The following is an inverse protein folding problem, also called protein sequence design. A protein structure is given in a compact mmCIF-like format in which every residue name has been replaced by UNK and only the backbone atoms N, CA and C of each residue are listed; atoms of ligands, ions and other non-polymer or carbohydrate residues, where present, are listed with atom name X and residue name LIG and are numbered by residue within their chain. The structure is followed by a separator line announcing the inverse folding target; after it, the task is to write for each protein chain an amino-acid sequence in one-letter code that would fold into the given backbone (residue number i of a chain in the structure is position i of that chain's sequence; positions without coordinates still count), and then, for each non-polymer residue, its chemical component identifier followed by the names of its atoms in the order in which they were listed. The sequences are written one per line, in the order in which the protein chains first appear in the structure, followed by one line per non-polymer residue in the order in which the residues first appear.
data_IF_600977814160
#
_entry.id   IF_600977814160
#
_cell.length_a   1.000
_cell.length_b   1.000
_cell.length_c   1.000
_cell.angle_alpha   90.00
_cell.angle_beta   90.00
_cell.angle_gamma   90.00
#
_symmetry.space_group_name_H-M   'P 1'
#
loop_
_entity.id
_entity.type
_entity.pdbx_description
1 polymer ?
#
# COMPACT_ATOMS: atom_id res chain seq x y z
N UNK A 1 -25.42 55.75 -2.80
CA UNK A 1 -26.15 54.74 -2.10
C UNK A 1 -26.56 54.33 -3.69
N UNK A 2 -26.08 52.62 -3.25
CA UNK A 2 -26.03 51.44 -4.01
C UNK A 2 -24.93 50.40 -3.32
N UNK A 3 -25.75 49.83 -2.77
CA UNK A 3 -25.19 48.54 -1.68
C UNK A 3 -25.57 47.19 -2.62
N UNK A 4 -24.31 47.18 -2.36
CA UNK A 4 -23.54 45.56 -3.43
C UNK A 4 -23.74 44.11 -2.32
N UNK A 5 -24.88 43.62 -2.41
CA UNK A 5 -25.27 42.44 -1.72
C UNK A 5 -23.76 41.23 -1.70
N UNK A 6 -23.42 40.92 -0.72
CA UNK A 6 -22.45 39.64 -0.86
C UNK A 6 -23.24 38.15 -1.30
N UNK A 7 -23.11 37.74 -1.77
CA UNK A 7 -23.22 36.23 -1.77
C UNK A 7 -22.34 35.58 -1.01
N UNK A 8 -23.32 34.28 -0.33
CA UNK A 8 -22.38 33.71 0.34
C UNK A 8 -21.94 32.21 -0.57
N UNK A 9 -20.21 31.94 -0.09
CA UNK A 9 -20.00 31.38 -0.61
C UNK A 9 -20.30 30.23 0.08
N UNK A 10 -20.52 28.88 -1.27
CA UNK A 10 -21.13 27.30 -0.43
C UNK A 10 -19.27 27.01 -0.45
N UNK A 11 -19.42 26.54 0.72
CA UNK A 11 -18.54 25.41 1.32
C UNK A 11 -18.83 24.06 0.53
N UNK A 12 -17.73 23.96 -0.94
CA UNK A 12 -18.20 22.41 -1.14
C UNK A 12 -17.26 21.64 -0.84
N UNK A 13 -17.49 20.65 0.28
CA UNK A 13 -17.01 19.26 0.44
C UNK A 13 -16.37 18.81 -0.34
N UNK A 14 -14.77 18.95 -0.39
CA UNK A 14 -14.20 18.13 -1.67
C UNK A 14 -14.80 16.20 -0.59
N UNK A 15 -15.12 15.81 -1.83
CA UNK A 15 -14.84 13.99 -1.13
C UNK A 15 -13.88 13.73 -1.99
N UNK A 16 -12.62 13.43 -1.62
CA UNK A 16 -11.31 12.72 -2.24
C UNK A 16 -11.03 11.93 -2.39
N UNK A 17 -11.26 10.41 -2.88
CA UNK A 17 -11.68 8.96 -2.86
C UNK A 17 -9.78 8.78 -3.30
N UNK A 18 -8.91 8.67 -1.97
CA UNK A 18 -7.48 8.40 -1.99
C UNK A 18 -7.48 6.86 -2.59
N UNK A 19 -6.54 6.78 -4.13
CA UNK A 19 -5.99 5.96 -4.82
C UNK A 19 -4.92 5.77 -4.26
N UNK A 20 -3.80 4.61 -3.30
CA UNK A 20 -2.65 4.49 -3.44
C UNK A 20 -2.18 4.44 -5.00
N UNK A 21 -1.49 5.02 -5.20
CA UNK A 21 -0.05 4.33 -6.28
C UNK A 21 1.08 4.89 -5.62
N UNK A 22 1.42 3.35 -4.94
CA UNK A 22 2.62 3.79 -4.39
C UNK A 22 3.69 2.86 -5.46
N UNK A 23 4.61 3.51 -5.99
CA UNK A 23 5.64 2.56 -7.22
C UNK A 23 6.31 1.59 -6.02
N UNK A 24 6.82 0.52 -6.66
CA UNK A 24 7.28 -0.49 -5.69
C UNK A 24 6.76 -1.01 -4.22
N UNK A 25 6.04 -0.54 -3.54
CA UNK A 25 4.64 -1.38 -2.66
C UNK A 25 3.67 -2.58 -3.29
N UNK A 26 4.40 -3.20 -4.36
CA UNK A 26 3.26 -3.45 -5.40
C UNK A 26 2.58 -5.40 -4.58
N UNK A 27 2.96 -5.63 -3.81
CA UNK A 27 3.39 -7.12 -3.21
C UNK A 27 2.09 -6.75 -2.55
N UNK A 28 1.71 -5.70 -1.77
CA UNK A 28 0.69 -5.87 -0.38
C UNK A 28 -0.55 -5.45 -1.05
N UNK A 29 -0.86 -4.26 -1.55
CA UNK A 29 -2.18 -3.77 -2.22
C UNK A 29 -3.19 -4.30 -3.04
N UNK A 30 -2.24 -5.06 -4.46
CA UNK A 30 -2.88 -5.96 -5.26
C UNK A 30 -3.85 -7.61 -4.65
N UNK A 31 -3.04 -7.78 -3.44
CA UNK A 31 -3.43 -9.10 -3.27
C UNK A 31 -5.09 -8.32 -2.00
N UNK A 32 -5.25 -7.56 -1.77
CA UNK A 32 -6.72 -7.38 -1.38
C UNK A 32 -7.60 -7.00 -2.34
N UNK A 33 -7.20 -6.22 -3.41
CA UNK A 33 -8.38 -5.99 -4.66
C UNK A 33 -8.68 -7.53 -5.38
N UNK A 34 -7.92 -8.33 -5.38
CA UNK A 34 -8.49 -9.84 -6.47
C UNK A 34 -9.34 -10.38 -6.05
N UNK A 35 -9.63 -10.04 -4.41
CA UNK A 35 -10.33 -10.67 -4.07
C UNK A 35 -12.42 -10.26 -4.03
N UNK A 36 -12.78 -9.43 -4.55
CA UNK A 36 -13.86 -8.76 -4.43
C UNK A 36 -14.77 -9.32 -5.15
N UNK A 37 -14.41 -9.60 -6.12
CA UNK A 37 -15.18 -9.63 -7.68
C UNK A 37 -15.87 -11.23 -7.07
N UNK A 38 -15.79 -12.21 -6.33
CA UNK A 38 -16.71 -13.27 -6.77
C UNK A 38 -17.94 -13.58 -5.91
N UNK A 39 -18.50 -12.70 -5.15
CA UNK A 39 -20.33 -12.81 -4.83
C UNK A 39 -20.95 -12.72 -6.02
N UNK A 40 -20.83 -12.24 -7.07
CA UNK A 40 -21.61 -11.83 -8.19
C UNK A 40 -22.32 -12.92 -9.05
N UNK A 41 -21.32 -13.95 -9.19
CA UNK A 41 -21.71 -15.04 -10.27
C UNK A 41 -22.53 -16.40 -9.24
N UNK A 42 -23.61 -16.13 -9.59
CA UNK A 42 -23.98 -17.67 -9.19
C UNK A 42 -23.37 -19.05 -9.42
N UNK A 43 -22.45 -19.18 -8.70
CA UNK A 43 -22.55 -20.83 -8.82
C UNK A 43 -22.67 -20.95 -7.52
N UNK A 44 -24.03 -22.34 -7.72
CA UNK A 44 -24.45 -22.92 -6.56
C UNK A 44 -23.09 -24.58 -5.69
N UNK A 45 -23.34 -24.46 -4.67
CA UNK A 45 -22.64 -24.22 -3.59
C UNK A 45 -22.38 -25.97 -3.44
N UNK A 46 -22.03 -27.17 -4.72
CA UNK A 46 -21.46 -28.57 -4.17
C UNK A 46 -20.73 -28.47 -2.60
N UNK A 47 -21.57 -29.04 -1.50
CA UNK A 47 -21.50 -29.13 -0.61
C UNK A 47 -20.85 -30.60 0.02
N UNK A 48 -19.33 -30.29 -0.13
CA UNK A 48 -18.08 -31.41 0.08
C UNK A 48 -17.93 -31.00 2.01
N UNK A 49 -18.64 -31.12 2.25
CA UNK A 49 -18.08 -31.20 4.04
C UNK A 49 -17.41 -32.18 4.42
N UNK A 50 -15.64 -32.07 5.08
CA UNK A 50 -15.56 -33.30 5.67
C UNK A 50 -16.24 -33.70 7.33
N UNK A 51 -16.30 -35.01 7.50
CA UNK A 51 -16.88 -35.40 8.91
C UNK A 51 -16.44 -34.30 10.03
N UNK A 52 -15.57 -33.42 9.75
CA UNK A 52 -15.48 -32.60 11.24
C UNK A 52 -16.05 -31.21 11.12
N UNK A 53 -17.08 -30.77 9.72
CA UNK A 53 -17.31 -29.69 9.74
C UNK A 53 -16.61 -28.05 8.85
N UNK A 54 -15.40 -28.66 9.34
CA UNK A 54 -14.28 -27.88 8.22
C UNK A 54 -14.18 -27.63 6.71
N UNK A 55 -14.40 -26.08 6.21
CA UNK A 55 -15.05 -26.54 4.61
C UNK A 55 -13.27 -27.22 4.28
N UNK A 56 -13.26 -27.69 3.08
CA UNK A 56 -12.40 -28.33 2.51
C UNK A 56 -10.77 -27.29 1.66
N UNK A 57 -10.01 -26.85 2.25
CA UNK A 57 -9.48 -25.91 1.16
C UNK A 57 -9.46 -26.04 -0.07
N UNK A 58 -9.99 -24.65 -0.65
CA UNK A 58 -9.86 -24.84 -2.33
C UNK A 58 -8.62 -25.23 -3.04
N UNK A 59 -8.49 -25.73 -3.83
CA UNK A 59 -7.13 -26.16 -4.82
C UNK A 59 -7.43 -25.12 -5.52
N UNK A 60 -7.98 -24.34 -6.13
CA UNK A 60 -7.75 -23.11 -7.44
C UNK A 60 -9.14 -22.41 -7.33
N UNK A 61 -8.98 -20.89 -7.60
CA UNK A 61 -9.67 -20.06 -7.74
C UNK A 61 -9.54 -19.02 -8.63
N UNK A 62 -10.44 -18.80 -9.72
CA UNK A 62 -9.78 -16.98 -10.60
C UNK A 62 -10.94 -16.52 -10.25
N UNK A 63 -10.68 -15.21 -10.34
CA UNK A 63 -11.25 -13.78 -10.08
C UNK A 63 -11.09 -12.58 -10.98
N UNK A 64 -11.82 -12.39 -11.57
CA UNK A 64 -12.09 -10.71 -12.61
C UNK A 64 -12.86 -10.06 -12.43
N UNK A 65 -12.74 -9.24 -11.91
CA UNK A 65 -13.38 -7.66 -11.63
C UNK A 65 -13.06 -6.30 -12.76
N UNK A 66 -14.22 -5.68 -12.50
CA UNK A 66 -13.94 -4.31 -13.44
C UNK A 66 -14.59 -3.19 -12.08
N UNK A 67 -13.91 -2.17 -11.61
CA UNK A 67 -14.07 -1.19 -10.56
C UNK A 67 -14.00 -0.07 -11.38
N UNK A 68 -14.98 1.33 -11.38
CA UNK A 68 -15.37 1.98 -11.83
C UNK A 68 -14.75 2.91 -10.78
N UNK A 69 -13.99 3.84 -10.56
CA UNK A 69 -13.83 5.40 -9.90
C UNK A 69 -14.03 5.87 -10.63
N UNK A 70 -14.18 7.86 -9.62
CA UNK A 70 -13.96 8.97 -10.45
C UNK A 70 -13.00 9.59 -8.90
N UNK A 71 -12.18 10.07 -9.77
CA UNK A 71 -11.34 11.60 -8.57
C UNK A 71 -11.12 12.72 -9.45
N UNK A 72 -11.18 13.80 -8.83
CA UNK A 72 -10.28 14.80 -9.34
C UNK A 72 -8.92 15.01 -10.50
N UNK A 73 -7.88 14.21 -9.31
CA UNK A 73 -6.81 13.97 -10.49
C UNK A 73 -7.03 13.36 -12.08
N UNK A 74 -8.10 12.09 -12.34
CA UNK A 74 -7.84 11.32 -13.18
C UNK A 74 -9.85 11.19 -13.75
N UNK A 75 -10.10 11.62 -13.59
CA UNK A 75 -11.84 12.02 -14.02
C UNK A 75 -12.40 10.19 -13.85
N UNK A 76 -13.32 9.74 -14.62
CA UNK A 76 -13.42 8.60 -14.61
C UNK A 76 -12.01 7.50 -14.47
N UNK A 77 -12.23 6.38 -13.76
CA UNK A 77 -11.13 5.31 -14.09
C UNK A 77 -11.80 4.08 -14.04
N UNK A 78 -11.43 3.33 -14.84
CA UNK A 78 -11.47 2.16 -15.29
C UNK A 78 -10.43 0.97 -14.59
N UNK A 79 -10.85 0.52 -13.87
CA UNK A 79 -9.44 -0.44 -13.09
C UNK A 79 -9.93 -2.03 -13.20
N UNK A 80 -9.10 -2.66 -14.14
CA UNK A 80 -9.43 -4.30 -14.24
C UNK A 80 -8.77 -4.85 -13.50
N UNK A 81 -9.29 -5.78 -13.03
CA UNK A 81 -8.21 -6.63 -11.70
C UNK A 81 -8.77 -8.56 -12.07
N UNK A 82 -7.74 -9.21 -12.54
CA UNK A 82 -7.60 -10.45 -12.32
C UNK A 82 -6.55 -11.08 -11.75
N UNK A 83 -7.29 -12.42 -10.71
CA UNK A 83 -6.28 -13.37 -9.80
C UNK A 83 -6.26 -15.08 -10.07
N UNK A 84 -5.45 -15.48 -10.29
CA UNK A 84 -5.77 -16.81 -10.41
C UNK A 84 -4.92 -17.41 -8.84
N UNK A 85 -5.60 -18.22 -8.21
CA UNK A 85 -4.90 -18.55 -7.00
C UNK A 85 -4.69 -20.05 -6.59
N UNK A 86 -4.02 -20.61 -6.49
CA UNK A 86 -3.83 -22.24 -6.02
C UNK A 86 -2.95 -22.86 -4.75
N UNK A 87 -3.24 -23.62 -4.45
CA UNK A 87 -2.74 -24.05 -3.09
C UNK A 87 -1.38 -24.99 -4.00
N UNK A 88 0.13 -24.84 -3.52
CA UNK A 88 1.02 -25.91 -4.11
C UNK A 88 0.76 -27.59 -3.16
N UNK A 89 0.14 -27.72 -1.82
CA UNK A 89 -0.36 -28.53 -1.27
C UNK A 89 -1.06 -28.10 -0.57
N UNK A 90 -2.50 -29.36 0.04
CA UNK A 90 -2.97 -29.31 0.42
C UNK A 90 -3.02 -29.75 2.17
N UNK A 91 -2.13 -29.32 2.68
CA UNK A 91 -1.39 -30.18 4.23
C UNK A 91 -2.39 -29.07 4.85
N UNK A 92 -3.06 -28.36 4.57
CA UNK A 92 -3.85 -27.24 5.62
C UNK A 92 -2.74 -26.02 6.39
N UNK A 93 -1.80 -25.48 6.04
CA UNK A 93 -0.66 -25.16 6.01
C UNK A 93 -0.42 -23.78 4.97
N UNK A 94 0.17 -24.91 3.97
CA UNK A 94 0.28 -24.15 2.85
C UNK A 94 -0.36 -23.03 2.74
N UNK A 95 -0.01 -21.53 2.11
CA UNK A 95 -0.66 -20.39 1.88
C UNK A 95 -0.99 -20.84 0.41
N UNK A 96 -1.97 -19.82 -0.14
CA UNK A 96 -2.16 -19.64 -1.11
C UNK A 96 -1.31 -18.82 -2.28
N UNK A 97 -0.73 -19.61 -3.27
CA UNK A 97 -0.09 -18.79 -4.55
C UNK A 97 -0.81 -18.15 -5.64
N UNK A 98 -0.74 -17.31 -5.94
CA UNK A 98 -1.50 -16.08 -6.41
C UNK A 98 -0.44 -15.79 -7.72
N UNK A 99 -0.98 -15.67 -8.99
CA UNK A 99 -0.35 -14.62 -10.41
C UNK A 99 -1.82 -13.72 -10.17
N UNK A 100 -1.49 -12.41 -10.54
CA UNK A 100 -2.73 -11.14 -10.79
C UNK A 100 -1.71 -10.39 -11.85
N UNK A 101 -3.11 -9.74 -11.69
CA UNK A 101 -3.04 -8.55 -13.01
C UNK A 101 -3.85 -7.48 -12.64
N UNK A 102 -3.45 -5.87 -12.95
CA UNK A 102 -4.45 -4.80 -12.65
C UNK A 102 -4.00 -4.19 -13.70
N UNK A 103 -5.33 -3.62 -14.66
CA UNK A 103 -5.01 -1.79 -15.51
C UNK A 103 -5.91 -1.14 -14.99
N UNK A 104 -5.50 -0.11 -15.27
CA UNK A 104 -6.46 0.82 -14.90
C UNK A 104 -6.33 1.70 -16.54
N UNK A 105 -7.08 2.46 -16.71
CA UNK A 105 -7.15 3.81 -17.40
C UNK A 105 -8.64 4.57 -16.91
N UNK A 106 -7.93 5.84 -17.22
CA UNK A 106 -9.06 6.99 -17.22
C UNK A 106 -9.29 8.51 -18.26
N UNK A 107 -10.30 8.78 -17.82
CA UNK A 107 -11.16 10.02 -18.97
C UNK A 107 -9.32 10.60 -19.18
N UNK A 108 -8.61 11.20 -18.43
CA UNK A 108 -7.43 12.19 -18.69
C UNK A 108 -6.35 11.11 -19.52
N UNK A 109 -6.61 9.82 -19.74
CA UNK A 109 -5.58 9.24 -21.00
C UNK A 109 -4.00 8.95 -19.55
N UNK A 110 -4.46 8.62 -18.42
CA UNK A 110 -3.53 7.79 -17.94
C UNK A 110 -3.86 6.45 -17.52
N UNK A 111 -2.80 6.07 -17.70
CA UNK A 111 -2.97 4.53 -17.38
C UNK A 111 -1.73 3.59 -16.82
N UNK A 112 -1.98 2.84 -16.16
CA UNK A 112 -1.20 1.27 -15.10
C UNK A 112 -1.87 0.69 -15.60
N UNK A 113 -0.91 -0.32 -15.71
CA UNK A 113 -0.29 -1.88 -15.97
C UNK A 113 0.20 -2.50 -15.52
N UNK A 114 -0.20 -3.77 -14.86
CA UNK A 114 0.57 -4.23 -13.74
C UNK A 114 0.49 -6.17 -13.96
N UNK A 115 1.44 -6.93 -13.63
CA UNK A 115 1.41 -7.96 -13.76
C UNK A 115 2.22 -9.02 -12.39
N UNK A 116 1.48 -9.38 -12.03
CA UNK A 116 2.71 -10.04 -10.56
C UNK A 116 2.37 -11.63 -10.56
N UNK A 117 2.96 -11.82 -9.37
CA UNK A 117 2.97 -13.24 -8.39
C UNK A 117 3.73 -13.53 -6.70
N UNK A 118 2.80 -13.98 -6.62
CA UNK A 118 2.75 -14.78 -5.03
C UNK A 118 2.64 -15.88 -4.84
N UNK A 119 4.46 -16.61 -4.82
CA UNK A 119 4.10 -18.43 -5.03
C UNK A 119 4.85 -18.74 -3.45
N UNK A 120 4.44 -19.86 -3.23
CA UNK A 120 4.60 -20.23 -1.65
C UNK A 120 4.88 -21.48 -2.55
N UNK A 121 5.73 -22.18 -1.77
CA UNK A 121 6.21 -23.75 -2.09
C UNK A 121 5.35 -25.20 -0.60
N UNK A 122 5.64 -25.60 -0.38
CA UNK A 122 4.83 -26.09 0.35
C UNK A 122 5.52 -26.13 1.71
N UNK A 123 4.34 -26.13 2.90
CA UNK A 123 4.93 -25.94 3.95
C UNK A 123 5.35 -24.52 4.41
N UNK A 124 5.08 -23.42 3.37
CA UNK A 124 5.59 -22.35 3.13
C UNK A 124 7.56 -21.73 3.34
N UNK A 125 8.07 -23.37 2.93
CA UNK A 125 9.64 -23.07 3.17
C UNK A 125 10.23 -22.15 2.15
N UNK A 126 9.64 -21.77 1.06
CA UNK A 126 10.18 -20.78 0.16
C UNK A 126 8.87 -19.55 -0.19
N UNK A 127 9.48 -19.16 -0.80
CA UNK A 127 8.10 -17.28 -0.57
C UNK A 127 9.05 -16.37 -1.93
N UNK A 128 8.29 -16.63 -3.35
CA UNK A 128 8.76 -15.89 -4.50
C UNK A 128 7.08 -14.93 -4.44
N UNK A 129 8.35 -13.47 -4.74
CA UNK A 129 7.29 -12.26 -5.11
C UNK A 129 8.10 -11.67 -6.31
N UNK A 130 7.05 -11.29 -7.24
CA UNK A 130 7.41 -10.76 -8.57
C UNK A 130 6.76 -9.79 -9.55
N UNK A 131 6.99 -9.02 -9.71
CA UNK A 131 5.91 -7.88 -10.22
C UNK A 131 6.65 -7.48 -11.40
N UNK A 132 5.97 -6.46 -12.93
CA UNK A 132 6.09 -5.93 -13.30
C UNK A 132 5.01 -4.51 -14.11
N UNK A 133 5.34 -3.88 -13.86
CA UNK A 133 4.28 -2.52 -14.14
C UNK A 133 4.71 -1.21 -15.30
N UNK A 134 4.10 -0.86 -15.59
CA UNK A 134 4.00 0.42 -16.51
C UNK A 134 2.55 1.30 -16.25
N UNK A 135 3.31 2.62 -15.34
CA UNK A 135 2.85 3.24 -15.35
C UNK A 135 2.70 4.96 -16.10
N UNK A 136 1.72 5.35 -16.11
CA UNK A 136 1.68 6.77 -16.26
C UNK A 136 0.84 7.42 -16.04
N UNK A 137 1.05 8.16 -14.25
CA UNK A 137 -0.24 8.79 -13.60
C UNK A 137 0.28 10.16 -12.68
N UNK A 138 -0.24 11.25 -12.76
CA UNK A 138 -0.07 12.28 -12.09
C UNK A 138 -0.04 11.81 -10.63
N UNK A 139 0.94 12.60 -9.66
CA UNK A 139 1.18 12.75 -8.36
C UNK A 139 1.43 14.48 -7.71
N UNK A 140 0.79 14.06 -6.79
CA UNK A 140 1.18 16.00 -6.12
C UNK A 140 2.87 15.66 -5.42
N UNK A 141 3.58 16.77 -5.57
CA UNK A 141 4.72 17.23 -4.87
C UNK A 141 4.77 18.54 -4.16
N UNK A 142 5.36 18.42 -3.45
CA UNK A 142 4.83 19.62 -1.96
C UNK A 142 6.36 20.05 -1.40
N UNK A 143 7.43 19.60 -1.73
CA UNK A 143 8.60 19.71 -1.73
C UNK A 143 9.61 18.91 -0.86
N UNK A 144 10.55 19.06 -0.21
CA UNK A 144 11.20 17.85 0.80
C UNK A 144 11.63 18.60 2.25
N UNK A 145 10.68 18.03 3.16
CA UNK A 145 11.55 18.12 4.65
C UNK A 145 10.10 18.22 5.15
N UNK A 146 9.82 18.40 6.47
CA UNK A 146 8.60 18.48 7.64
C UNK A 146 7.39 19.34 7.61
N UNK A 147 7.79 20.20 7.26
CA UNK A 147 7.37 21.49 7.15
C UNK A 147 7.01 22.17 5.66
N UNK A 148 6.74 21.42 4.48
CA UNK A 148 6.44 21.93 3.60
C UNK A 148 4.68 22.67 3.71
N UNK A 149 4.61 23.21 2.78
CA UNK A 149 3.31 24.18 2.88
C UNK A 149 2.37 23.53 2.00
N UNK A 150 0.78 23.55 2.47
CA UNK A 150 -0.18 22.65 1.24
C UNK A 150 0.12 23.28 -0.02
N UNK A 151 0.19 24.96 0.47
CA UNK A 151 0.32 26.02 -0.81
C UNK A 151 1.29 25.44 -1.72
N UNK A 152 2.42 24.80 -1.18
CA UNK A 152 3.63 24.33 -2.47
C UNK A 152 3.52 23.05 -3.28
N UNK A 153 1.78 22.74 -3.25
CA UNK A 153 1.29 21.51 -3.92
C UNK A 153 2.02 22.09 -5.33
N UNK A 154 2.39 21.22 -6.71
CA UNK A 154 2.26 20.71 -7.68
C UNK A 154 2.30 19.94 -7.81
N UNK A 155 1.70 19.89 -9.28
CA UNK A 155 1.30 18.30 -10.09
C UNK A 155 2.26 17.77 -10.88
N UNK A 156 3.09 16.62 -11.22
CA UNK A 156 4.15 16.26 -11.63
C UNK A 156 3.75 14.95 -12.47
N UNK A 157 3.49 14.23 -13.81
CA UNK A 157 3.32 13.34 -14.15
C UNK A 157 4.55 12.42 -14.34
N UNK A 158 5.11 11.28 -13.62
CA UNK A 158 5.91 10.33 -14.17
C UNK A 158 5.59 8.97 -15.24
N UNK A 159 6.50 8.29 -15.84
CA UNK A 159 5.98 7.10 -16.82
C UNK A 159 7.30 6.34 -16.11
N UNK A 160 6.98 5.73 -15.44
CA UNK A 160 7.45 4.43 -15.11
C UNK A 160 7.68 3.09 -15.13
N UNK A 161 8.59 2.63 -15.66
CA UNK A 161 8.43 1.13 -15.94
C UNK A 161 9.34 0.33 -14.35
N UNK A 162 8.39 -0.49 -13.94
CA UNK A 162 9.30 -1.45 -12.81
C UNK A 162 9.01 -2.75 -13.27
N UNK A 163 10.15 -3.33 -12.47
CA UNK A 163 10.37 -5.01 -12.65
C UNK A 163 11.02 -5.54 -11.04
N UNK A 164 10.24 -6.37 -10.16
CA UNK A 164 10.91 -6.08 -9.15
C UNK A 164 11.03 -8.00 -9.03
N UNK A 165 11.71 -8.29 -7.91
CA UNK A 165 11.88 -9.79 -7.52
C UNK A 165 12.28 -9.72 -6.45
N UNK A 166 11.70 -10.64 -5.58
CA UNK A 166 12.10 -10.96 -3.92
C UNK A 166 12.27 -12.66 -3.34
N UNK A 167 13.21 -13.39 -3.28
CA UNK A 167 12.84 -14.68 -2.88
C UNK A 167 13.24 -14.70 -1.55
N UNK A 168 12.73 -15.55 -1.00
CA UNK A 168 12.53 -15.90 0.55
C UNK A 168 12.58 -17.31 0.61
N UNK A 169 13.40 -17.80 2.07
CA UNK A 169 13.91 -18.93 2.18
C UNK A 169 13.87 -19.07 3.57
N UNK A 170 13.03 -20.08 4.15
CA UNK A 170 12.66 -19.93 5.61
C UNK A 170 14.19 -20.65 6.07
N UNK A 171 14.73 -20.01 7.11
CA UNK A 171 16.33 -20.21 7.98
C UNK A 171 16.20 -20.74 9.10
N UNK A 172 14.86 -20.68 9.42
CA UNK A 172 14.09 -20.87 11.09
C UNK A 172 12.93 -21.00 11.22
N UNK A 173 11.98 -21.71 11.96
CA UNK A 173 10.25 -21.79 11.85
C UNK A 173 9.97 -19.98 11.94
N UNK A 174 9.30 -19.83 10.87
CA UNK A 174 8.63 -18.63 10.55
C UNK A 174 9.29 -17.08 10.44
N UNK A 175 11.05 -17.65 10.09
CA UNK A 175 11.71 -16.27 10.06
C UNK A 175 12.58 -16.76 8.78
N UNK A 176 12.60 -15.69 7.72
CA UNK A 176 13.05 -16.12 6.44
C UNK A 176 13.92 -15.30 6.37
N UNK A 177 15.48 -15.86 5.59
CA UNK A 177 16.17 -14.79 4.82
C UNK A 177 15.49 -14.16 3.30
N UNK A 178 15.88 -13.12 2.95
CA UNK A 178 15.34 -12.01 2.00
C UNK A 178 16.63 -12.04 0.63
N UNK A 179 16.39 -12.19 -0.36
CA UNK A 179 17.04 -11.48 -1.35
C UNK A 179 16.28 -11.02 -2.72
N UNK A 180 16.37 -9.62 -3.02
CA UNK A 180 15.54 -9.16 -3.91
C UNK A 180 16.42 -8.17 -5.04
N UNK A 181 15.82 -7.93 -6.20
CA UNK A 181 16.39 -7.63 -7.25
C UNK A 181 15.31 -6.27 -7.68
N UNK A 182 15.03 -4.51 -7.99
CA UNK A 182 14.34 -4.19 -8.09
C UNK A 182 14.87 -3.22 -9.28
N UNK A 183 14.27 -2.93 -10.62
CA UNK A 183 14.67 -2.47 -11.37
C UNK A 183 13.61 -1.33 -11.61
N UNK A 184 13.72 -0.13 -11.82
CA UNK A 184 13.10 0.93 -11.94
C UNK A 184 13.62 1.87 -13.02
N UNK A 185 12.87 2.26 -14.05
CA UNK A 185 13.08 3.31 -14.68
C UNK A 185 12.05 4.64 -15.04
N UNK A 186 11.88 5.95 -14.93
CA UNK A 186 11.17 6.89 -14.19
C UNK A 186 11.54 7.95 -15.40
N UNK A 187 10.69 8.72 -16.33
CA UNK A 187 10.48 9.57 -16.40
C UNK A 187 9.74 10.55 -16.39
N UNK A 188 10.22 11.78 -15.99
CA UNK A 188 9.08 13.00 -15.91
C UNK A 188 8.54 13.45 -16.87
N UNK A 189 7.59 13.43 -17.24
CA UNK A 189 6.51 14.10 -18.79
C UNK A 189 5.96 15.10 -18.50
N UNK A 190 5.97 15.50 -17.64
CA UNK A 190 4.75 16.50 -17.25
C UNK A 190 4.98 17.18 -15.52
N UNK A 191 5.57 18.56 -15.81
CA UNK A 191 5.94 19.21 -14.37
C UNK A 191 5.00 20.85 -14.44
N UNK A 192 4.82 21.34 -13.45
CA UNK A 192 4.29 22.85 -13.16
C UNK A 192 5.16 23.82 -13.81
N UNK A 193 5.27 24.70 -15.11
CA UNK A 193 6.36 25.61 -15.40
C UNK A 193 6.48 26.50 -14.38
N UNK A 194 8.05 26.69 -14.34
CA UNK A 194 8.69 27.57 -13.34
C UNK A 194 8.41 27.08 -11.84
N UNK A 195 7.86 25.56 -11.43
CA UNK A 195 7.49 25.16 -10.17
C UNK A 195 9.28 24.27 -9.92
N UNK A 196 9.09 23.95 -8.65
CA UNK A 196 10.40 23.54 -8.32
C UNK A 196 11.21 22.14 -8.86
N UNK A 197 9.82 21.32 -9.39
CA UNK A 197 10.74 19.98 -9.99
C UNK A 197 11.19 20.24 -11.54
N UNK A 198 10.68 21.79 -12.19
CA UNK A 198 10.52 22.10 -13.38
C UNK A 198 12.17 22.52 -13.36
N UNK A 199 12.86 23.16 -12.44
CA UNK A 199 14.16 23.89 -12.26
C UNK A 199 15.36 22.91 -12.28
N UNK A 200 14.93 21.16 -12.68
CA UNK A 200 15.76 20.16 -12.53
C UNK A 200 17.09 19.87 -11.43
N UNK A 201 16.74 20.51 -10.71
CA UNK A 201 17.86 20.80 -9.30
C UNK A 201 17.67 19.63 -8.05
N UNK A 202 16.38 19.25 -8.37
CA UNK A 202 15.87 18.08 -7.32
C UNK A 202 16.24 16.45 -7.84
N UNK A 203 17.27 16.02 -7.77
CA UNK A 203 17.54 14.17 -7.70
C UNK A 203 16.08 13.91 -8.41
N UNK A 204 16.49 13.08 -9.72
CA UNK A 204 15.05 12.58 -9.79
C UNK A 204 13.93 13.34 -10.53
N UNK A 205 14.11 15.08 -10.79
CA UNK A 205 12.89 15.43 -10.96
C UNK A 205 13.18 15.76 -12.88
N UNK A 206 14.08 14.97 -13.56
CA UNK A 206 14.25 15.42 -14.96
C UNK A 206 14.11 13.45 -15.49
N UNK A 207 13.96 12.71 -14.41
CA UNK A 207 13.65 11.08 -14.94
C UNK A 207 15.50 10.62 -14.24
N UNK A 208 15.02 9.16 -13.96
CA UNK A 208 16.18 8.44 -13.25
C UNK A 208 15.97 6.64 -13.29
N UNK A 209 16.83 6.04 -13.47
CA UNK A 209 16.80 4.42 -13.97
C UNK A 209 16.96 3.81 -12.00
N UNK A 210 16.84 2.74 -11.66
CA UNK A 210 17.39 2.23 -10.28
C UNK A 210 17.96 1.47 -10.95
N UNK A 211 18.98 0.32 -10.08
CA UNK A 211 18.81 -0.99 -10.12
C UNK A 211 19.40 -1.36 -8.53
N UNK A 212 18.54 -1.98 -8.33
CA UNK A 212 18.71 -2.12 -6.61
C UNK A 212 18.50 -3.51 -6.38
N UNK A 213 19.66 -4.15 -5.60
CA UNK A 213 19.81 -5.42 -5.45
C UNK A 213 19.35 -5.13 -3.96
N UNK A 214 18.47 -5.75 -2.72
CA UNK A 214 17.68 -5.94 -2.15
C UNK A 214 18.07 -7.25 -0.86
N UNK A 215 18.73 -6.89 0.54
CA UNK A 215 18.92 -7.64 1.15
C UNK A 215 17.51 -7.65 2.48
N UNK A 216 17.22 -8.80 3.45
CA UNK A 216 16.37 -8.58 4.13
C UNK A 216 16.51 -9.60 5.27
N UNK A 217 15.82 -9.69 5.88
CA UNK A 217 14.75 -10.86 7.36
C UNK A 217 13.42 -10.44 7.02
N UNK A 218 12.68 -11.64 7.13
CA UNK A 218 11.04 -11.37 7.97
C UNK A 218 11.01 -12.63 8.73
N UNK A 219 10.13 -11.99 9.86
CA UNK A 219 9.30 -12.98 10.71
C UNK A 219 8.07 -12.93 10.58
N UNK A 220 7.56 -14.08 10.32
CA UNK A 220 6.27 -14.20 9.65
C UNK A 220 4.96 -15.06 10.46
N UNK A 221 5.02 -15.47 11.48
CA UNK A 221 3.67 -15.93 12.51
C UNK A 221 2.18 -16.05 12.34
N UNK A 222 2.07 -14.79 11.60
CA UNK A 222 0.69 -14.91 11.47
C UNK A 222 -0.27 -15.79 11.45
N UNK A 223 -1.44 -15.92 11.92
CA UNK A 223 -2.98 -17.20 11.53
C UNK A 223 -3.23 -16.74 9.90
N UNK A 224 -3.19 -16.15 9.85
CA UNK A 224 -3.88 -15.25 8.26
C UNK A 224 -3.16 -14.28 7.27
N UNK A 225 -3.38 -14.36 6.35
CA UNK A 225 -2.53 -13.23 5.63
C UNK A 225 -3.47 -12.28 5.54
N UNK A 226 -4.97 -11.75 5.04
CA UNK A 226 -5.86 -11.07 5.07
C UNK A 226 -6.35 -10.46 5.83
N UNK A 227 -6.25 -10.98 7.33
CA UNK A 227 -7.17 -10.47 8.17
C UNK A 227 -6.60 -11.18 9.35
N UNK A 228 -5.13 -10.87 9.40
CA UNK A 228 -4.45 -11.45 10.99
C UNK A 228 -4.98 -10.96 12.52
N UNK A 229 -5.49 -12.50 13.16
CA UNK A 229 -5.94 -12.15 14.46
C UNK A 229 -5.24 -12.15 15.53
N UNK A 230 -3.98 -13.32 15.33
CA UNK A 230 -3.09 -13.45 16.15
C UNK A 230 -1.10 -13.23 15.49
N UNK A 231 -0.52 -13.88 15.63
CA UNK A 231 1.08 -13.38 15.27
C UNK A 231 1.27 -12.30 15.04
N UNK A 232 2.73 -12.06 14.27
CA UNK A 232 3.86 -10.97 14.50
C UNK A 232 3.97 -11.38 13.23
N UNK A 233 4.43 -10.14 12.52
CA UNK A 233 4.79 -10.11 11.09
C UNK A 233 5.99 -8.45 11.73
N UNK A 234 7.22 -8.99 11.32
CA UNK A 234 8.61 -8.05 11.18
C UNK A 234 9.32 -8.44 9.82
N UNK A 235 9.49 -7.01 9.14
CA UNK A 235 10.39 -7.17 8.07
C UNK A 235 11.44 -5.71 8.15
N UNK A 236 12.45 -6.50 8.00
CA UNK A 236 13.87 -5.63 7.87
C UNK A 236 14.55 -5.63 6.44
N UNK A 237 14.52 -4.75 5.81
CA UNK A 237 15.73 -4.76 4.62
C UNK A 237 15.97 -3.38 4.43
N UNK A 238 17.47 -3.61 3.89
CA UNK A 238 18.17 -2.85 2.87
C UNK A 238 18.34 -3.07 1.15
N UNK A 239 18.07 -1.96 0.77
CA UNK A 239 17.89 -1.86 -0.82
C UNK A 239 19.39 -0.70 -1.37
N UNK A 240 19.77 -1.08 -2.20
CA UNK A 240 21.07 -0.13 -2.33
C UNK A 240 21.18 -0.39 -4.04
N UNK A 241 21.12 1.17 -4.42
CA UNK A 241 21.40 1.36 -5.66
C UNK A 241 22.31 2.08 -6.22
N UNK A 242 22.88 1.56 -7.00
CA UNK A 242 24.46 1.73 -7.09
C UNK A 242 25.08 1.82 -8.77
N UNK A 243 25.61 2.94 -9.28
CA UNK A 243 25.91 3.42 -10.41
C UNK A 243 26.38 2.14 -11.38
N UNK A 244 27.39 1.64 -10.84
CA UNK A 244 27.56 0.13 -11.72
C UNK A 244 27.06 -0.61 -12.26
N UNK A 245 26.41 -0.80 -11.61
CA UNK A 245 24.62 -1.53 -11.96
C UNK A 245 23.54 -1.31 -12.62
N UNK A 246 23.68 0.41 -13.63
CA UNK A 246 22.81 1.09 -14.04
C UNK A 246 21.80 2.26 -13.69
N UNK A 247 22.22 1.84 -11.90
CA UNK A 247 21.51 3.51 -11.67
C UNK A 247 22.10 4.31 -12.01
N UNK A 248 20.80 5.61 -12.11
CA UNK A 248 21.12 6.81 -11.80
C UNK A 248 22.33 7.71 -11.00
N UNK A 249 21.62 6.90 -9.94
CA UNK A 249 22.31 7.80 -8.67
C UNK A 249 22.73 6.79 -7.46
N UNK A 250 23.60 7.16 -6.72
CA UNK A 250 23.95 6.35 -5.61
C UNK A 250 23.41 6.37 -3.91
N UNK A 251 22.50 5.09 -3.49
CA UNK A 251 21.57 5.90 -2.38
C UNK A 251 21.51 4.34 -1.59
N UNK A 252 20.84 4.38 -0.35
CA UNK A 252 20.43 3.20 0.35
C UNK A 252 18.97 3.36 0.75
N UNK A 253 17.79 2.30 0.50
CA UNK A 253 16.75 2.53 1.53
C UNK A 253 16.69 1.37 2.39
N UNK A 254 16.52 1.81 3.78
CA UNK A 254 15.83 1.00 4.96
C UNK A 254 14.52 0.88 5.34
N UNK A 255 14.60 -0.55 5.42
CA UNK A 255 12.89 -0.78 6.14
C UNK A 255 13.14 -1.52 7.37
N UNK A 256 11.65 -0.71 8.11
CA UNK A 256 11.74 -1.75 8.91
C UNK A 256 10.15 -1.29 9.61
N UNK A 257 9.32 -2.29 9.12
CA UNK A 257 8.01 -2.53 9.06
C UNK A 257 7.73 -3.98 10.67
N UNK A 258 7.22 -3.18 11.90
CA UNK A 258 6.68 -4.22 12.77
C UNK A 258 5.29 -4.33 13.01
N UNK A 259 4.58 -5.62 12.69
CA UNK A 259 3.24 -5.36 13.14
C UNK A 259 2.64 -6.65 13.59
N UNK A 260 2.04 -6.52 15.06
CA UNK A 260 1.26 -7.69 16.38
C UNK A 260 0.16 -7.37 16.03
N UNK A 261 -0.37 -8.65 16.05
CA UNK A 261 -1.97 -8.84 16.78
C UNK A 261 -2.33 -9.56 17.29
N UNK A 262 -3.07 -9.64 18.56
CA UNK A 262 -3.82 -9.86 19.83
C UNK A 262 -4.77 -10.00 19.58
N UNK A 263 -5.11 -11.36 20.22
CA UNK A 263 -6.87 -11.53 20.30
C UNK A 263 -6.89 -10.83 21.88
N UNK A 264 -8.02 -9.58 22.05
CA UNK A 264 -8.27 -9.40 23.13
C UNK A 264 -9.30 -10.16 24.24
N UNK A 265 -10.40 -9.78 23.17
CA UNK A 265 -11.37 -10.95 23.66
C UNK A 265 -12.00 -11.64 21.99
N UNK A 266 -13.17 -12.79 22.20
CA UNK A 266 -13.19 -13.83 21.18
C UNK A 266 -14.00 -12.84 19.93
N UNK A 267 -14.18 -12.23 20.43
CA UNK A 267 -14.85 -11.06 18.96
C UNK A 267 -13.84 -9.90 18.28
N UNK A 268 -12.71 -9.45 19.38
CA UNK A 268 -12.40 -8.04 18.88
C UNK A 268 -10.43 -8.78 19.18
N UNK A 269 -9.85 -7.73 17.74
CA UNK A 269 -8.36 -8.16 17.57
C UNK A 269 -7.75 -6.59 18.24
N UNK A 270 -6.72 -6.32 18.62
CA UNK A 270 -5.83 -5.64 19.15
C UNK A 270 -4.86 -5.65 17.72
N UNK A 271 -4.49 -4.81 16.76
CA UNK A 271 -3.63 -4.49 15.82
C UNK A 271 -2.78 -3.45 15.94
N UNK A 272 -1.38 -3.55 15.80
CA UNK A 272 -0.73 -2.69 16.07
C UNK A 272 0.37 -3.12 14.95
N UNK A 273 0.86 -1.20 14.48
CA UNK A 273 2.33 -1.43 13.76
C UNK A 273 3.38 -0.35 13.74
N UNK A 274 4.45 -0.85 13.78
CA UNK A 274 5.41 0.78 13.70
C UNK A 274 6.50 0.50 12.31
N UNK A 275 6.61 1.43 12.28
CA UNK A 275 7.39 1.17 10.79
C UNK A 275 8.39 2.60 10.64
N UNK A 276 9.50 2.02 10.44
CA UNK A 276 11.14 3.20 9.85
C UNK A 276 11.00 2.98 8.47
N UNK A 277 11.43 3.93 7.82
CA UNK A 277 12.06 4.40 6.29
C UNK A 277 12.90 4.98 6.53
N UNK A 278 13.78 4.87 5.75
CA UNK A 278 15.24 5.70 6.04
C UNK A 278 16.15 5.77 4.41
N UNK A 279 16.83 6.81 4.00
CA UNK A 279 17.17 6.54 3.04
C UNK A 279 18.80 7.59 3.60
N UNK A 280 19.98 6.96 2.31
CA UNK A 280 21.00 7.78 2.91
C UNK A 280 21.72 7.65 0.96
N UNK A 281 22.48 9.07 1.09
CA UNK A 281 22.92 9.25 -0.31
C UNK A 281 22.09 10.43 -1.43
N UNK A 282 22.98 10.40 -2.57
CA UNK A 282 21.78 10.98 -3.71
C UNK A 282 20.54 10.51 -4.31
N UNK A 283 19.51 10.40 -2.98
CA UNK A 283 18.23 10.07 -3.38
C UNK A 283 17.27 10.92 -4.31
N UNK A 284 16.57 10.15 -5.42
CA UNK A 284 15.39 10.70 -6.47
C UNK A 284 14.30 10.82 -5.29
N UNK A 285 13.88 12.09 -5.43
CA UNK A 285 12.67 12.88 -4.56
C UNK A 285 11.39 11.53 -4.72
N UNK A 286 10.97 10.77 -5.39
CA UNK A 286 10.23 9.76 -5.37
C UNK A 286 10.19 8.77 -4.53
N UNK A 287 11.81 8.19 -4.04
CA UNK A 287 12.21 7.49 -3.78
C UNK A 287 12.45 7.55 -2.36
N UNK A 288 12.03 8.69 -2.01
CA UNK A 288 12.15 9.15 -0.47
C UNK A 288 11.24 8.55 0.33
N UNK A 289 11.85 8.19 1.76
CA UNK A 289 10.48 7.96 2.48
C UNK A 289 9.85 9.13 2.52
N UNK A 290 8.47 8.60 2.94
CA UNK A 290 6.99 9.39 2.70
C UNK A 290 6.15 9.49 3.91
N UNK A 291 5.49 10.32 4.14
CA UNK A 291 4.30 9.93 5.21
C UNK A 291 2.97 10.70 4.09
N UNK A 292 1.60 9.91 4.54
CA UNK A 292 0.31 10.20 3.59
C UNK A 292 0.57 8.84 3.28
N UNK A 293 -1.42 8.62 2.50
CA UNK A 293 -1.28 7.29 2.05
C UNK A 293 -2.09 6.20 2.82
N UNK A 294 -1.65 5.29 2.93
CA UNK A 294 -2.26 3.83 3.24
C UNK A 294 -2.12 3.84 5.00
N UNK A 295 -0.89 4.21 5.06
CA UNK A 295 -0.26 4.17 6.79
C UNK A 295 -0.86 5.35 7.67
N UNK A 296 -0.73 6.44 7.25
CA UNK A 296 -1.29 7.69 7.65
C UNK A 296 -3.02 8.28 6.48
N UNK A 297 -3.35 7.12 6.81
CA UNK A 297 -4.80 7.34 5.88
C UNK A 297 -5.54 9.26 5.64
N UNK A 298 -5.29 9.45 6.50
CA UNK A 298 -6.02 11.34 6.67
C UNK A 298 -5.20 12.09 5.66
N UNK A 299 -4.17 11.91 5.25
CA UNK A 299 -3.12 12.69 4.46
C UNK A 299 -2.93 11.73 2.92
N UNK A 300 -2.98 13.10 2.08
CA UNK A 300 -2.56 12.66 0.76
C UNK A 300 -1.18 11.66 0.55
N UNK A 301 -1.13 10.72 -0.51
CA UNK A 301 0.15 10.17 -0.92
C UNK A 301 0.99 10.95 -0.64
N UNK A 302 2.57 10.91 -0.04
CA UNK A 302 3.35 11.95 -0.71
C UNK A 302 3.37 13.06 -0.11
N UNK A 303 2.61 13.30 1.08
CA UNK A 303 2.26 15.36 1.45
C UNK A 303 3.55 15.17 1.85
N UNK A 304 4.32 14.96 2.66
CA UNK A 304 5.68 15.44 3.16
C UNK A 304 6.62 13.89 2.62
N UNK A 305 7.98 14.12 2.04
CA UNK A 305 8.69 13.40 1.93
C UNK A 305 10.33 13.84 2.59
N UNK A 306 11.28 13.00 3.37
CA UNK A 306 12.42 13.39 3.82
C UNK A 306 13.15 12.07 3.64
N UNK A 307 14.42 12.19 4.41
CA UNK A 307 15.44 10.76 4.30
C UNK A 307 15.09 10.23 5.45
N UNK A 308 14.41 10.39 6.74
CA UNK A 308 13.52 9.47 7.35
C UNK A 308 12.49 9.40 8.01
N UNK A 309 11.63 7.98 7.89
CA UNK A 309 10.55 8.56 8.24
C UNK A 309 9.80 7.28 9.28
N UNK A 310 9.37 7.85 10.25
CA UNK A 310 8.55 7.01 11.61
C UNK A 310 7.13 7.01 11.71
N UNK A 311 6.20 5.94 11.30
CA UNK A 311 5.12 5.97 11.95
C UNK A 311 4.30 4.51 12.66
N UNK A 312 3.18 4.78 13.41
CA UNK A 312 3.09 3.89 14.23
C UNK A 312 1.36 4.14 14.35
N UNK A 313 0.14 2.97 14.18
CA UNK A 313 -0.41 3.28 14.44
C UNK A 313 -1.24 1.98 14.99
N UNK A 314 -2.51 1.98 15.69
CA UNK A 314 -3.32 1.10 16.49
C UNK A 314 -4.62 0.57 15.97
N UNK A 315 -4.80 -0.22 15.89
CA UNK A 315 -6.73 -0.36 15.20
C UNK A 315 -7.58 -1.53 16.28
N UNK A 316 -8.09 -1.25 16.69
CA UNK A 316 -9.29 -2.22 17.25
C UNK A 316 -10.49 -2.50 16.47
N UNK A 317 -10.05 -4.06 16.46
CA UNK A 317 -10.88 -4.85 15.34
C UNK A 317 -11.77 -5.60 15.81
N UNK A 318 -13.72 -4.95 15.88
CA UNK A 318 -14.67 -5.64 16.51
C UNK A 318 -15.39 -6.19 15.21
N UNK A 319 -15.59 -7.87 15.64
CA UNK A 319 -16.42 -8.68 14.90
C UNK A 319 -17.86 -8.09 15.71
N UNK A 320 -18.61 -7.80 14.63
CA UNK A 320 -20.37 -7.11 15.72
C UNK A 320 -21.19 -8.45 14.97
N UNK A 321 -21.37 -8.55 14.15
CA UNK A 321 -22.54 -9.74 13.96
C UNK A 321 -22.22 -10.00 12.42
N UNK A 322 -22.61 -11.70 12.38
CA UNK A 322 -22.39 -12.03 10.88
C UNK A 322 -21.43 -12.24 10.49
N UNK A 323 -21.70 -11.30 8.92
CA UNK A 323 -19.75 -10.50 8.54
C UNK A 323 -19.61 -9.76 8.69
N UNK A 324 -20.04 -8.93 9.78
CA UNK A 324 -20.22 -7.22 9.72
C UNK A 324 -19.44 -6.89 11.14
N UNK A 325 -17.90 -6.11 10.67
CA UNK A 325 -16.89 -5.95 11.62
C UNK A 325 -17.29 -4.28 11.25
N UNK A 326 -16.41 -3.63 12.95
CA UNK A 326 -15.86 -2.30 12.95
C UNK A 326 -14.63 -1.75 13.35
N UNK A 327 -13.91 -0.84 12.89
CA UNK A 327 -13.09 -0.62 13.23
C UNK A 327 -12.46 0.84 13.94
N UNK A 328 -12.05 0.76 15.11
CA UNK A 328 -11.29 2.15 15.54
C UNK A 328 -10.01 2.42 15.64
N UNK A 329 -9.27 3.19 14.69
CA UNK A 329 -8.39 3.23 14.78
C UNK A 329 -7.42 4.84 15.17
N UNK A 330 -5.99 4.74 15.79
CA UNK A 330 -5.52 5.89 15.98
C UNK A 330 -3.76 5.75 15.38
N UNK A 331 -3.37 6.88 15.05
CA UNK A 331 -1.66 6.73 14.70
C UNK A 331 -1.21 8.16 14.67
N UNK A 332 0.23 7.95 14.06
CA UNK A 332 0.73 9.17 13.92
C UNK A 332 2.02 8.79 13.35
N UNK A 333 2.67 9.81 12.56
CA UNK A 333 3.89 9.94 11.77
C UNK A 333 4.61 11.13 11.83
N UNK A 334 6.11 10.93 11.94
CA UNK A 334 6.97 11.88 11.89
C UNK A 334 7.98 11.49 10.93
N UNK A 335 8.37 12.73 10.36
CA UNK A 335 9.52 12.88 9.27
C UNK A 335 10.49 13.88 8.94
N UNK A 336 11.71 13.92 8.85
CA UNK A 336 13.05 14.55 8.93
C UNK A 336 14.08 14.36 8.21
N UNK A 337 15.16 14.92 8.27
CA UNK A 337 16.09 14.91 7.11
C UNK A 337 17.32 13.30 7.49
N UNK A 338 16.97 12.58 9.00
CA UNK A 338 17.85 11.86 9.63
C UNK A 338 16.72 11.20 10.41
N UNK A 339 17.25 10.45 10.80
CA UNK A 339 16.90 9.21 12.30
C UNK A 339 16.74 10.39 13.71
N UNK A 340 17.88 10.81 14.01
CA UNK A 340 18.10 11.64 14.93
C UNK A 340 17.50 13.25 15.02
N UNK A 341 16.71 13.87 13.91
CA UNK A 341 16.40 14.62 13.72
C UNK A 341 14.57 14.68 14.01
N UNK A 342 14.07 13.26 13.91
CA UNK A 342 12.70 12.93 13.94
C UNK A 342 11.84 13.40 15.28
N UNK A 343 12.59 13.37 16.43
CA UNK A 343 12.43 13.81 17.96
C UNK A 343 12.19 15.32 18.04
N UNK A 344 12.42 16.37 16.67
CA UNK A 344 12.72 17.68 16.75
C UNK A 344 11.16 18.32 16.01
N UNK A 345 10.68 17.60 14.82
CA UNK A 345 9.57 17.06 13.94
C UNK A 345 8.02 17.46 14.55
N UNK A 346 7.03 18.24 13.61
CA UNK A 346 6.39 17.79 13.81
C UNK A 346 5.74 16.16 13.44
N UNK A 347 5.05 16.17 14.50
CA UNK A 347 4.07 14.85 14.52
C UNK A 347 2.67 14.84 14.24
N UNK A 348 2.41 14.01 13.35
CA UNK A 348 1.42 14.16 12.21
C UNK A 348 0.16 13.25 12.43
N UNK A 349 -0.67 13.44 13.57
CA UNK A 349 -1.62 12.23 14.07
C UNK A 349 -2.63 11.91 13.13
N UNK A 350 -3.40 10.66 13.26
CA UNK A 350 -4.88 10.63 12.64
C UNK A 350 -5.28 10.01 13.22
N UNK A 351 -6.76 10.10 13.50
CA UNK A 351 -7.71 9.11 13.43
C UNK A 351 -8.95 8.95 12.67
N UNK A 352 -9.73 7.47 13.12
CA UNK A 352 -11.12 7.58 12.33
C UNK A 352 -11.30 6.11 12.96
N UNK A 353 -12.50 5.50 12.11
CA UNK A 353 -13.25 4.78 12.10
C UNK A 353 -13.29 4.09 10.49
N UNK A 354 -14.08 2.49 10.98
CA UNK A 354 -13.98 1.89 9.69
C UNK A 354 -14.92 1.01 10.12
N UNK A 355 -15.34 0.26 8.61
CA UNK A 355 -16.61 -0.63 8.71
C UNK A 355 -16.07 -1.84 7.96
N UNK A 356 -16.38 -2.82 8.00
CA UNK A 356 -15.36 -4.01 7.89
C UNK A 356 -16.71 -5.15 7.38
N UNK A 357 -16.81 -5.70 5.87
CA UNK A 357 -17.13 -6.37 5.53
C UNK A 357 -16.80 -7.74 4.85
N UNK A 358 -16.80 -9.14 5.49
CA UNK A 358 -16.21 -10.25 5.28
C UNK A 358 -17.10 -10.71 4.31
N UNK A 359 -16.69 -10.83 3.01
CA UNK A 359 -16.90 -11.04 1.85
C UNK A 359 -16.45 -12.27 1.62
N UNK A 360 -15.31 -13.11 2.30
CA UNK A 360 -15.24 -14.98 2.09
C UNK A 360 -14.56 -15.20 3.72
N UNK A 361 -16.09 -16.25 4.53
CA UNK A 361 -15.67 -17.13 5.01
C UNK A 361 -14.37 -17.94 5.16
N UNK A 362 -14.26 -17.78 4.27
CA UNK A 362 -13.04 -19.16 3.79
C UNK A 362 -11.75 -18.47 3.59
N UNK A 363 -11.48 -17.45 3.69
CA UNK A 363 -10.15 -16.69 3.68
C UNK A 363 -10.28 -15.61 4.54
N UNK A 364 -10.68 -15.12 5.08
CA UNK A 364 -11.33 -14.10 5.84
C UNK A 364 -10.68 -12.35 5.55
N UNK A 365 -11.15 -12.69 4.23
CA UNK A 365 -11.04 -11.39 3.36
C UNK A 365 -12.63 -10.38 3.80
N UNK A 366 -12.08 -9.51 3.73
CA UNK A 366 -12.82 -8.06 4.27
C UNK A 366 -12.89 -7.02 3.13
N UNK A 367 -14.08 -6.59 3.10
CA UNK A 367 -14.16 -5.56 2.30
C UNK A 367 -14.18 -4.23 3.64
N UNK A 368 -13.58 -3.31 3.16
CA UNK A 368 -13.16 -2.14 4.05
C UNK A 368 -13.44 -0.65 3.43
N UNK A 369 -14.38 -0.01 4.69
CA UNK A 369 -14.47 1.37 4.08
C UNK A 369 -13.98 2.15 5.54
N UNK A 370 -13.04 2.72 5.38
CA UNK A 370 -12.26 3.68 6.37
C UNK A 370 -12.71 5.16 6.35
N UNK A 371 -12.91 5.92 7.14
CA UNK A 371 -12.64 7.43 7.21
C UNK A 371 -12.09 8.18 8.67
N UNK A 372 -11.26 8.54 7.70
CA UNK A 372 -9.68 9.19 8.48
C UNK A 372 -9.61 10.84 8.69
N UNK A 373 -9.35 11.02 9.96
CA UNK A 373 -9.13 12.51 10.61
C UNK A 373 -7.77 12.50 10.64
N UNK A 374 -7.38 14.29 10.27
CA UNK A 374 -5.46 14.37 10.96
C UNK A 374 -5.72 16.15 11.16
N UNK A 375 -4.85 16.37 11.41
CA UNK A 375 -4.24 17.74 11.76
C UNK A 375 -4.75 18.83 10.43
N UNK A 376 -5.51 20.26 10.60
CA UNK A 376 -5.48 21.14 9.59
C UNK A 376 -6.74 21.04 8.91
N UNK A 377 -7.70 20.24 8.93
CA UNK A 377 -8.95 19.68 8.29
C UNK A 377 -9.07 18.65 7.44
N UNK A 378 -7.33 18.00 7.58
CA UNK A 378 -7.36 16.98 6.60
C UNK A 378 -8.18 15.65 7.06
N UNK A 379 -8.96 15.07 5.81
CA UNK A 379 -9.83 13.75 6.48
C UNK A 379 -9.75 12.80 4.80
N UNK A 380 -10.00 11.87 5.20
CA UNK A 380 -9.98 11.06 3.62
C UNK A 380 -11.54 10.00 4.18
N UNK A 381 -11.60 9.30 2.72
CA UNK A 381 -12.90 8.11 2.89
C UNK A 381 -11.84 7.36 1.76
N UNK A 382 -11.50 5.87 2.46
CA UNK A 382 -11.33 5.16 1.41
C UNK A 382 -11.98 3.80 1.29
N UNK A 383 -11.40 3.22 0.74
CA UNK A 383 -12.38 1.81 0.07
C UNK A 383 -11.31 0.55 -0.08
N UNK A 384 -11.05 -0.16 0.27
CA UNK A 384 -10.13 -1.51 -0.02
C UNK A 384 -10.81 -2.93 0.71
N UNK A 385 -9.28 -3.69 0.13
CA UNK A 385 -10.20 -5.05 0.57
C UNK A 385 -9.22 -5.80 1.51
N UNK A 386 -8.80 -6.54 2.33
CA UNK A 386 -8.28 -7.08 3.25
C UNK A 386 -7.98 -5.51 4.30
N UNK A 387 -7.37 -6.17 5.49
CA UNK A 387 -7.07 -4.86 6.50
C UNK A 387 -5.85 -4.15 5.98
N UNK A 388 -5.86 -3.12 6.48
CA UNK A 388 -4.94 -2.19 6.37
C UNK A 388 -3.62 -2.47 6.63
N UNK A 389 -3.11 -3.34 7.82
CA UNK A 389 -1.69 -3.76 8.02
C UNK A 389 -1.92 -5.09 8.93
#
# INVERSE_FOLDING_TARGET
MCAARGSPARRGGAWGLVVLLGGVALAHDVRAQAKAANDSSNATPSSDTTASGKPKPQRKAFYVYLVPTSEKLTGLKLTLVGAYLWRTALDGTTRPSAIFHHSAYTANHQLLIGFGGDLWAPQNTRHLKFGIEYSKFPGPFYGIGPRTPQSAEELFTPRTFALGATAQKEIRPHTFAQLGLHILHATIVEVVPGGMLSAGTIPGSTGYTNVAPEIGLVVDSRDQLFDPRQGDFIEAHVRVNLPPFGGTYGYQLYLLDARFYRHVVPSAVLAMQGAFEGASGTVPFEELPQLGGGDLRAYVFGRWRDRAALRGQVEWRQHVIWRVGVVGFVGAGVIGPGLWSLGSVPVRPIYGVGFRFNMSTKENANFSMDYARGQAGASSFSFGFAENF
#
